data_IF_369870831178
#
_entry.id   IF_369870831178
#
_cell.length_a   1.000
_cell.length_b   1.000
_cell.length_c   1.000
_cell.angle_alpha   90.00
_cell.angle_beta   90.00
_cell.angle_gamma   90.00
#
_symmetry.space_group_name_H-M   'P 1'
#
loop_
_entity.id
_entity.type
_entity.pdbx_description
1 polymer ?
#
# COMPACT_ATOMS: atom_id res chain seq x y z
N UNK A 1 8.77 5.87 -9.97
CA UNK A 1 8.85 4.68 -9.85
C UNK A 1 8.42 4.00 -8.60
N UNK A 2 7.49 3.09 -8.02
CA UNK A 2 7.31 2.41 -6.55
C UNK A 2 9.06 1.81 -5.84
N UNK A 3 8.61 1.70 -4.81
CA UNK A 3 9.76 0.51 -4.33
C UNK A 3 9.33 -0.98 -4.32
N UNK A 4 10.26 -1.66 -4.50
CA UNK A 4 10.07 -3.27 -4.51
C UNK A 4 9.27 -3.66 -3.53
N UNK A 5 7.99 -4.08 -3.31
CA UNK A 5 7.45 -4.28 -1.60
C UNK A 5 8.61 -4.76 -0.71
N UNK A 6 9.60 -5.80 -0.99
CA UNK A 6 10.60 -6.27 -0.32
C UNK A 6 11.70 -4.97 0.40
N UNK A 7 11.21 -3.52 -0.34
CA UNK A 7 11.68 -2.40 0.30
C UNK A 7 11.02 -1.35 0.58
N UNK A 8 9.64 -1.99 1.19
CA UNK A 8 8.68 -1.08 1.30
C UNK A 8 9.41 -0.09 2.76
N UNK A 9 8.92 1.22 3.15
CA UNK A 9 9.15 1.64 3.73
C UNK A 9 8.62 1.60 5.14
N UNK A 10 9.11 1.72 6.58
CA UNK A 10 8.51 1.02 7.75
C UNK A 10 8.70 2.20 8.74
N UNK A 11 7.73 2.16 9.47
CA UNK A 11 7.86 3.01 10.97
C UNK A 11 7.73 1.90 12.04
N UNK A 12 8.22 2.87 12.99
CA UNK A 12 8.25 2.09 14.55
C UNK A 12 8.92 0.87 14.27
N UNK A 13 8.91 -0.07 13.55
CA UNK A 13 9.35 -1.21 13.92
C UNK A 13 9.67 -1.85 12.81
N UNK A 14 11.17 -2.72 12.52
CA UNK A 14 11.38 -3.19 11.46
C UNK A 14 10.00 -4.42 10.95
N UNK A 15 9.54 -5.48 10.08
CA UNK A 15 8.59 -6.27 9.59
C UNK A 15 7.55 -6.43 10.48
N UNK A 16 7.41 -5.09 10.25
CA UNK A 16 5.59 -4.65 11.32
C UNK A 16 4.73 -5.46 10.97
N UNK A 17 3.51 -5.24 11.97
CA UNK A 17 2.03 -6.02 11.47
C UNK A 17 1.11 -5.44 10.99
N UNK A 18 0.92 -4.19 10.94
CA UNK A 18 0.03 -3.13 9.59
C UNK A 18 0.90 -2.99 8.37
N UNK A 19 -0.11 -2.94 7.37
CA UNK A 19 0.10 -2.99 6.10
C UNK A 19 -1.03 -1.34 6.00
N UNK A 20 -0.45 -0.86 5.06
CA UNK A 20 -1.00 0.66 4.85
C UNK A 20 -0.45 0.62 2.88
N UNK A 21 -1.43 0.30 2.00
CA UNK A 21 -1.51 -0.27 1.13
C UNK A 21 -3.02 0.75 0.03
N UNK A 22 -1.99 1.08 -1.29
CA UNK A 22 -2.76 2.16 -2.07
C UNK A 22 -1.99 2.93 -3.17
N UNK A 23 -2.79 4.00 -2.97
CA UNK A 23 -2.07 5.54 -4.09
C UNK A 23 -1.30 6.19 -3.19
N UNK A 24 -0.95 7.22 -3.78
CA UNK A 24 -0.49 8.83 -3.30
C UNK A 24 -1.28 9.13 -2.02
N UNK A 25 -2.84 8.68 -1.93
CA UNK A 25 -3.67 9.00 -0.47
C UNK A 25 -3.20 8.32 0.96
N UNK A 26 -2.43 7.20 -0.06
CA UNK A 26 -2.27 6.18 1.46
C UNK A 26 -0.91 6.39 2.11
N UNK A 27 0.05 7.91 1.27
CA UNK A 27 1.25 7.96 1.95
C UNK A 27 0.56 8.84 3.59
N UNK A 28 -0.31 10.05 3.32
CA UNK A 28 -0.14 10.58 4.61
C UNK A 28 -0.70 9.58 5.84
N UNK A 29 -1.69 8.51 5.46
CA UNK A 29 -2.34 7.74 5.95
C UNK A 29 -1.25 6.62 6.81
N UNK A 30 -0.44 6.20 5.80
CA UNK A 30 0.35 5.42 6.41
C UNK A 30 1.35 5.84 7.79
N UNK A 31 1.73 7.05 7.58
CA UNK A 31 2.36 7.86 8.53
C UNK A 31 1.37 8.15 10.28
N UNK A 32 -0.10 8.79 9.55
CA UNK A 32 -0.44 8.74 10.89
C UNK A 32 -1.36 7.60 11.42
N UNK A 33 -1.39 6.34 10.40
CA UNK A 33 -0.89 5.16 11.38
C UNK A 33 -0.41 4.84 12.32
N UNK A 34 1.27 4.86 11.78
CA UNK A 34 1.85 4.93 12.75
C UNK A 34 2.51 5.35 13.83
N UNK A 35 1.87 6.92 14.12
CA UNK A 35 1.72 7.86 14.95
C UNK A 35 0.72 7.46 15.83
N UNK A 36 -0.49 6.83 15.58
CA UNK A 36 -1.61 6.45 16.31
C UNK A 36 -0.98 5.10 17.09
N UNK A 37 -0.64 4.27 16.90
CA UNK A 37 -0.15 2.58 16.96
C UNK A 37 1.06 3.04 18.01
N UNK A 38 1.10 1.95 19.29
CA UNK A 38 1.74 1.79 20.15
C UNK A 38 3.55 1.67 19.33
N UNK A 39 4.27 2.21 19.83
CA UNK A 39 5.45 2.57 19.07
C UNK A 39 6.03 0.78 18.81
N UNK A 40 6.04 0.21 19.63
CA UNK A 40 6.11 -1.66 19.81
C UNK A 40 5.01 -2.38 18.19
N UNK A 41 4.28 -1.68 17.55
CA UNK A 41 3.73 -2.24 16.53
C UNK A 41 4.33 -1.19 15.26
N UNK A 42 5.24 -2.47 13.93
CA UNK A 42 5.63 -1.62 13.10
C UNK A 42 4.13 -1.62 12.20
N UNK A 43 4.85 -0.11 11.39
CA UNK A 43 3.80 -0.34 9.98
C UNK A 43 4.52 -0.49 8.53
N UNK A 44 4.18 -1.05 7.47
CA UNK A 44 4.80 -0.93 6.42
C UNK A 44 4.09 -0.73 5.38
N UNK A 45 4.65 0.10 4.58
CA UNK A 45 4.18 1.27 3.32
C UNK A 45 4.37 0.80 2.43
N UNK A 46 3.41 0.44 1.62
CA UNK A 46 3.53 0.16 -0.11
C UNK A 46 2.32 1.24 -0.62
N UNK A 47 3.15 2.41 -1.45
CA UNK A 47 2.04 3.26 -2.33
C UNK A 47 2.73 3.45 -3.55
N UNK A 48 1.82 3.40 -4.06
CA UNK A 48 2.02 4.27 -5.76
C UNK A 48 1.31 4.83 -6.76
N UNK A 49 1.84 5.90 -6.50
CA UNK A 49 1.03 7.43 -7.37
C UNK A 49 0.15 6.93 -7.93
N UNK A 50 -1.01 7.92 -8.33
CA UNK A 50 -1.45 8.10 -9.72
C UNK A 50 -2.13 6.10 -9.76
N UNK A 51 -1.73 5.74 -9.50
CA UNK A 51 -2.26 4.00 -9.44
C UNK A 51 -3.87 3.61 -9.52
N UNK A 52 -4.83 3.07 -9.94
CA UNK A 52 -5.91 2.85 -9.69
C UNK A 52 -5.99 0.87 -9.02
N UNK A 53 -6.61 0.78 -7.99
CA UNK A 53 -6.87 -0.59 -7.80
C UNK A 53 -7.23 -1.23 -9.26
N UNK A 54 -5.73 -2.38 -9.22
CA UNK A 54 -5.58 -3.40 -10.67
C UNK A 54 -5.43 -4.61 -9.85
N UNK A 55 -5.79 -5.11 -8.76
CA UNK A 55 -5.46 -6.30 -8.93
C UNK A 55 -5.81 -7.30 -9.39
N UNK A 56 -7.07 -7.44 -10.06
CA UNK A 56 -7.52 -8.30 -11.14
C UNK A 56 -7.57 -8.14 -12.16
N UNK A 57 -6.41 -6.82 -12.67
CA UNK A 57 -6.20 -6.55 -14.08
C UNK A 57 -4.89 -7.13 -14.65
N UNK A 58 -5.67 -8.15 -16.14
CA UNK A 58 -4.83 -8.64 -16.95
C UNK A 58 -3.85 -7.64 -17.51
N UNK A 59 -4.26 -5.97 -17.67
CA UNK A 59 -3.04 -5.04 -17.99
C UNK A 59 -1.68 -5.54 -17.26
N UNK A 60 -1.23 -5.28 -18.51
CA UNK A 60 0.70 -5.28 -18.73
C UNK A 60 1.03 -3.82 -18.34
N UNK A 61 0.77 -2.94 -17.44
CA UNK A 61 1.14 -1.43 -16.48
C UNK A 61 1.90 -1.71 -15.70
N UNK A 62 2.95 -0.96 -15.18
CA UNK A 62 4.03 -0.58 -13.77
C UNK A 62 2.51 -0.95 -12.97
N UNK A 63 1.89 0.15 -12.79
CA UNK A 63 0.81 -0.50 -11.47
C UNK A 63 -0.21 -1.61 -11.16
N UNK A 64 -0.49 -2.31 -12.27
CA UNK A 64 -0.94 -3.85 -12.18
C UNK A 64 0.34 -4.36 -11.82
N UNK A 65 1.65 -4.34 -12.41
CA UNK A 65 2.21 -5.68 -12.44
C UNK A 65 2.95 -5.62 -10.24
N UNK A 66 3.03 -3.52 -9.93
CA UNK A 66 3.49 -3.61 -8.49
C UNK A 66 2.25 -4.42 -7.79
N UNK A 67 1.02 -4.08 -8.39
CA UNK A 67 -0.06 -4.54 -7.32
C UNK A 67 -0.35 -5.80 -6.93
N UNK A 68 0.12 -6.69 -7.86
CA UNK A 68 0.04 -7.96 -7.97
C UNK A 68 1.07 -8.32 -6.79
N UNK A 69 2.71 -8.05 -7.45
CA UNK A 69 4.09 -8.58 -6.65
C UNK A 69 3.41 -8.05 -5.05
N UNK A 70 2.72 -6.69 -4.89
CA UNK A 70 2.76 -6.34 -3.07
C UNK A 70 1.71 -7.27 -3.13
N UNK A 71 0.58 -7.34 -3.17
CA UNK A 71 -0.69 -8.48 -3.00
C UNK A 71 -0.16 -9.90 -2.47
N UNK A 72 1.08 -10.24 -3.54
CA UNK A 72 1.58 -11.68 -3.35
C UNK A 72 2.66 -11.71 -2.19
N UNK A 73 3.08 -10.05 -1.80
CA UNK A 73 4.07 -10.16 -0.72
C UNK A 73 3.17 -10.13 0.67
N UNK A 74 2.19 -9.30 0.67
CA UNK A 74 1.04 -9.23 1.84
C UNK A 74 0.72 -10.87 1.83
N UNK A 75 0.68 -11.26 1.41
CA UNK A 75 -0.18 -12.84 1.53
C UNK A 75 0.40 -13.43 1.43
N UNK A 76 1.99 -13.68 1.64
CA UNK A 76 2.86 -14.98 2.00
C UNK A 76 3.57 -14.24 3.08
N UNK A 77 3.22 -13.31 4.29
CA UNK A 77 4.07 -12.58 4.94
C UNK A 77 3.01 -12.88 6.07
N UNK A 78 3.37 -13.86 7.01
CA UNK A 78 2.28 -13.92 8.54
C UNK A 78 2.76 -12.90 9.33
N UNK A 79 3.30 -12.02 9.29
CA UNK A 79 3.67 -11.45 10.14
C UNK A 79 2.61 -10.29 10.10
N UNK A 80 1.98 -9.90 9.07
CA UNK A 80 1.32 -8.98 8.99
C UNK A 80 0.00 -9.39 9.13
N UNK A 81 -1.02 -8.74 10.21
CA UNK A 81 -2.27 -9.05 10.50
C UNK A 81 -3.11 -8.00 10.40
N UNK A 82 -2.87 -6.86 9.95
CA UNK A 82 -3.64 -6.00 8.88
C UNK A 82 -3.22 -5.59 7.99
N UNK A 83 -4.28 -4.94 6.82
CA UNK A 83 -4.11 -4.10 5.66
C UNK A 83 -5.00 -3.34 6.05
N UNK A 84 -4.84 -2.09 6.05
CA UNK A 84 -5.65 -0.81 5.15
C UNK A 84 -5.12 -0.38 4.08
N UNK A 85 -6.31 -0.61 3.35
CA UNK A 85 -6.49 -0.23 2.02
C UNK A 85 -7.05 0.93 1.61
N UNK A 86 -6.23 2.25 1.16
CA UNK A 86 -6.56 3.31 0.34
C UNK A 86 -6.40 4.00 -1.47
N UNK A 87 -7.24 4.18 -1.39
CA UNK A 87 -6.84 4.68 -3.01
C UNK A 87 -7.98 6.10 -3.55
N UNK A 88 -7.35 6.93 -4.24
CA UNK A 88 -8.68 7.77 -4.67
C UNK A 88 -9.47 7.21 -5.31
N UNK A 89 -10.54 6.33 -4.99
CA UNK A 89 -11.34 5.35 -5.68
C UNK A 89 -12.61 6.18 -6.56
N UNK A 90 -12.79 7.49 -6.41
CA UNK A 90 -13.56 8.24 -7.10
C UNK A 90 -13.03 8.71 -8.55
N UNK A 91 -11.71 8.95 -8.27
CA UNK A 91 -11.14 9.22 -9.85
C UNK A 91 -10.60 7.90 -10.78
N UNK A 92 -10.67 6.69 -10.51
CA UNK A 92 -10.48 5.59 -10.63
C UNK A 92 -12.16 5.13 -11.30
N UNK A 93 -13.19 4.93 -10.99
CA UNK A 93 -14.08 4.99 -11.45
C UNK A 93 -15.02 6.52 -12.18
N UNK A 94 -14.51 7.42 -12.30
CA UNK A 94 -15.19 8.29 -13.04
C UNK A 94 -14.24 9.64 -13.57
N UNK A 95 -13.08 9.05 -13.38
CA UNK A 95 -11.76 10.01 -14.01
C UNK A 95 -11.47 11.17 -12.97
N UNK A 96 -10.80 11.89 -13.35
CA UNK A 96 -10.45 12.85 -12.32
C UNK A 96 -11.23 13.88 -12.66
N UNK A 97 -12.09 15.04 -11.60
CA UNK A 97 -12.98 16.17 -11.63
C UNK A 97 -11.61 17.19 -11.92
N UNK A 98 -11.98 17.56 -13.30
CA UNK A 98 -11.40 18.64 -13.44
C UNK A 98 -11.77 19.95 -13.01
#
# INVERSE_FOLDING_TARGET
>A
MPYPPEQACQYNQLNGSVAVFGDSHAVELAYAVAQTLDGATGVQHFTFSGCAPTYLSNADTPCATWTRQTIDYLARHDTIRQVVITYRIHAALWGGSQ
#
